data_IF_932600231439
#
_entry.id   IF_932600231439
#
_cell.length_a   1.000
_cell.length_b   1.000
_cell.length_c   1.000
_cell.angle_alpha   90.00
_cell.angle_beta   90.00
_cell.angle_gamma   90.00
#
_symmetry.space_group_name_H-M   'P 1'
#
loop_
_entity.id
_entity.type
_entity.pdbx_description
1 polymer ?
#
# COMPACT_ATOMS: atom_id res chain seq x y z
N UNK A 1 5.18 -9.50 15.33
CA UNK A 1 5.16 -8.62 14.19
C UNK A 1 6.62 -9.10 13.21
N UNK A 2 6.41 -9.12 11.98
CA UNK A 2 7.32 -8.93 10.96
C UNK A 2 8.58 -7.81 10.63
N UNK A 3 9.74 -8.06 10.82
CA UNK A 3 10.32 -6.88 10.26
C UNK A 3 9.66 -6.12 8.82
N UNK A 4 9.85 -4.10 9.15
CA UNK A 4 9.56 -3.52 8.06
C UNK A 4 10.18 -4.67 6.68
N UNK A 5 11.45 -4.23 6.54
CA UNK A 5 12.41 -4.99 5.67
C UNK A 5 11.65 -6.00 4.99
N UNK A 6 11.03 -6.78 5.16
CA UNK A 6 10.27 -8.05 4.74
C UNK A 6 9.02 -8.08 3.86
N UNK A 7 8.46 -6.29 4.28
CA UNK A 7 7.14 -5.82 3.27
C UNK A 7 7.74 -4.75 2.28
N UNK A 8 9.08 -4.90 2.18
CA UNK A 8 10.19 -3.28 1.14
C UNK A 8 9.97 -4.78 -0.13
N UNK A 9 9.76 -4.46 -1.14
CA UNK A 9 9.47 -5.27 -2.93
C UNK A 9 8.62 -4.19 -3.48
N UNK A 10 8.77 -4.64 -4.79
CA UNK A 10 8.00 -4.30 -5.70
C UNK A 10 6.97 -5.11 -5.99
N UNK A 11 5.30 -5.12 -5.77
CA UNK A 11 4.25 -5.35 -5.80
C UNK A 11 3.74 -5.40 -7.41
N UNK A 12 3.95 -6.35 -8.52
CA UNK A 12 3.65 -5.77 -9.62
C UNK A 12 1.77 -6.11 -9.81
N UNK A 13 0.89 -5.27 -10.32
CA UNK A 13 -0.39 -5.13 -10.67
C UNK A 13 -0.68 -4.57 -11.97
N UNK A 14 -1.28 -5.86 -13.16
CA UNK A 14 -1.20 -5.55 -13.86
C UNK A 14 -2.71 -4.26 -14.70
N UNK A 15 -3.37 -4.02 -13.50
CA UNK A 15 -4.05 -3.16 -14.09
C UNK A 15 -3.90 -1.70 -13.62
N UNK A 16 -3.40 -1.35 -11.96
CA UNK A 16 -2.96 -0.53 -11.39
C UNK A 16 -1.75 0.08 -11.89
N UNK A 17 -0.55 -1.08 -12.16
CA UNK A 17 0.68 -0.98 -12.29
C UNK A 17 1.59 -1.22 -10.91
N UNK A 18 2.56 -1.42 -11.33
CA UNK A 18 3.54 -1.59 -10.03
C UNK A 18 3.28 -0.96 -8.68
N UNK A 19 3.00 -1.43 -7.24
CA UNK A 19 3.19 -0.42 -6.41
C UNK A 19 5.03 -0.84 -5.61
N UNK A 20 5.72 -0.04 -5.15
CA UNK A 20 6.58 0.12 -4.67
C UNK A 20 6.61 0.03 -3.56
N UNK A 21 7.25 -0.46 -2.44
CA UNK A 21 7.24 -0.48 -0.75
C UNK A 21 8.65 -0.57 -0.79
N UNK A 22 9.04 0.63 0.49
CA UNK A 22 10.32 0.65 0.70
C UNK A 22 10.59 0.74 2.41
N UNK A 23 11.10 0.79 2.93
CA UNK A 23 11.74 0.68 4.19
C UNK A 23 12.09 2.09 4.49
N UNK A 24 11.75 3.44 5.58
CA UNK A 24 12.36 4.67 5.28
C UNK A 24 11.85 5.17 6.58
N UNK A 25 12.95 5.68 7.53
CA UNK A 25 12.85 6.52 8.32
C UNK A 25 12.58 5.40 9.81
N UNK A 26 12.84 4.28 9.73
CA UNK A 26 11.91 3.24 10.69
C UNK A 26 10.81 2.88 10.17
N UNK A 27 10.05 3.12 9.54
CA UNK A 27 8.64 2.75 8.68
C UNK A 27 8.55 2.34 7.34
N UNK A 28 7.43 2.11 6.93
CA UNK A 28 7.28 1.76 5.06
C UNK A 28 6.92 3.01 4.86
N UNK A 29 7.20 2.72 3.14
CA UNK A 29 6.74 3.87 2.04
C UNK A 29 6.20 3.07 1.13
N UNK A 30 4.57 3.39 0.60
CA UNK A 30 4.26 2.94 -0.46
C UNK A 30 4.30 4.05 -1.74
N UNK A 31 4.85 3.86 -2.63
CA UNK A 31 4.85 4.27 -3.68
C UNK A 31 4.53 3.96 -4.52
N UNK A 32 2.63 4.52 -5.43
CA UNK A 32 2.04 3.98 -6.89
C UNK A 32 2.36 4.89 -8.16
N UNK A 33 3.52 4.54 -8.47
CA UNK A 33 3.45 5.31 -9.81
C UNK A 33 3.36 6.71 -9.55
N UNK A 34 2.35 7.35 -10.96
CA UNK A 34 2.39 9.03 -10.58
C UNK A 34 1.06 9.22 -9.68
N UNK A 35 0.24 8.59 -8.68
CA UNK A 35 -0.44 9.14 -7.59
C UNK A 35 0.54 9.30 -6.59
N UNK A 36 1.91 9.25 -6.33
CA UNK A 36 2.84 9.91 -5.45
C UNK A 36 3.09 8.87 -4.04
N UNK A 37 3.43 9.31 -3.34
CA UNK A 37 4.49 7.88 -2.15
C UNK A 37 3.52 8.71 -1.05
N UNK A 38 3.04 7.49 0.20
CA UNK A 38 2.27 7.11 0.91
C UNK A 38 2.86 7.02 2.13
N UNK A 39 2.83 6.94 3.48
CA UNK A 39 3.66 6.52 4.63
C UNK A 39 2.50 5.62 5.11
N UNK A 40 2.84 4.26 4.57
CA UNK A 40 2.13 3.08 5.73
C UNK A 40 2.13 3.22 7.15
N UNK A 41 1.12 3.58 7.76
CA UNK A 41 0.60 3.51 9.25
C UNK A 41 0.93 1.76 9.59
N UNK A 42 1.45 1.55 10.62
CA UNK A 42 1.19 -0.21 11.21
C UNK A 42 -0.12 -0.31 11.93
N UNK A 43 -0.60 -1.35 11.37
CA UNK A 43 -1.82 -1.54 12.32
C UNK A 43 -1.98 -3.00 12.70
N UNK A 44 -2.33 -3.82 12.61
CA UNK A 44 -2.56 -5.36 13.19
C UNK A 44 -1.88 -6.41 12.20
N UNK A 45 -0.16 -6.63 12.76
CA UNK A 45 0.10 -7.63 12.11
C UNK A 45 0.73 -7.06 10.63
N UNK A 46 -0.22 -8.09 9.83
CA UNK A 46 0.59 -7.62 8.20
C UNK A 46 -0.20 -6.74 7.72
N UNK A 47 -1.11 -6.11 8.15
CA UNK A 47 -1.80 -4.91 7.86
C UNK A 47 -1.55 -3.47 8.07
N UNK A 48 -1.45 -2.54 7.22
CA UNK A 48 -0.99 -0.91 7.69
C UNK A 48 -2.19 -0.02 6.76
N UNK A 49 -2.06 0.95 7.04
CA UNK A 49 -3.29 2.09 6.67
C UNK A 49 -2.31 3.30 6.04
N UNK A 50 -2.65 3.50 5.11
CA UNK A 50 -2.29 5.02 4.66
C UNK A 50 -3.05 6.17 3.87
N UNK A 51 -3.30 7.18 4.26
CA UNK A 51 -3.84 8.09 3.94
C UNK A 51 -3.13 8.99 2.34
N UNK A 52 -4.61 9.68 1.20
CA UNK A 52 -4.41 9.59 -0.21
C UNK A 52 -5.11 10.46 -0.31
N UNK A 53 -5.30 11.28 -1.15
CA UNK A 53 -6.14 11.80 -2.28
C UNK A 53 -6.32 12.25 -3.31
N UNK A 54 -7.59 11.74 -3.97
CA UNK A 54 -7.34 11.89 -5.57
C UNK A 54 -9.17 12.36 -5.68
N UNK A 55 -9.22 12.00 -7.20
CA UNK A 55 -10.53 12.78 -7.98
C UNK A 55 -11.28 11.66 -6.83
N UNK A 56 -11.35 10.59 -6.63
CA UNK A 56 -12.24 9.59 -5.92
C UNK A 56 -12.00 9.43 -4.73
N UNK A 57 -11.16 10.40 -4.32
CA UNK A 57 -10.79 9.93 -2.85
C UNK A 57 -10.35 11.33 -2.28
N UNK A 58 -12.12 12.00 -1.42
CA UNK A 58 -11.79 13.40 -0.43
C UNK A 58 -10.71 13.23 0.53
N UNK A 59 -10.26 14.32 0.65
CA UNK A 59 -9.49 14.52 1.93
C UNK A 59 -10.00 13.53 3.13
N UNK A 60 -9.36 12.90 4.04
CA UNK A 60 -9.47 12.12 4.93
C UNK A 60 -9.48 10.85 4.90
N UNK A 61 -9.60 10.72 3.28
CA UNK A 61 -9.75 8.85 3.35
C UNK A 61 -8.80 8.22 3.42
N UNK A 62 -8.44 6.82 4.12
CA UNK A 62 -8.23 6.33 4.99
C UNK A 62 -8.29 4.43 4.09
N UNK A 63 -7.14 3.92 3.88
CA UNK A 63 -7.06 2.81 2.82
C UNK A 63 -6.37 1.77 3.36
N UNK A 64 -6.53 0.59 3.65
CA UNK A 64 -5.27 -0.59 4.13
C UNK A 64 -4.58 -1.09 2.83
N UNK A 65 -3.65 -1.17 3.42
CA UNK A 65 -2.43 -2.61 2.67
C UNK A 65 -2.53 -3.50 3.49
N UNK A 66 -2.73 -4.32 2.84
CA UNK A 66 -2.80 -6.21 3.72
C UNK A 66 -1.63 -7.05 2.98
N UNK A 67 -0.81 -7.12 3.47
CA UNK A 67 1.09 -8.17 3.02
C UNK A 67 0.63 -9.75 3.11
N UNK A 68 0.08 -10.75 2.09
CA UNK A 68 0.20 -11.90 2.02
C UNK A 68 1.07 -12.75 1.35
N UNK A 69 1.98 -13.37 2.05
CA UNK A 69 2.99 -14.11 1.11
C UNK A 69 3.61 -13.66 -0.03
N UNK A 70 3.81 -12.37 0.00
CA UNK A 70 4.70 -11.63 -1.58
C UNK A 70 3.47 -10.76 -2.03
N UNK A 71 1.92 -11.03 -2.01
CA UNK A 71 1.25 -9.79 -2.48
C UNK A 71 1.08 -8.88 -1.55
N UNK A 72 0.61 -7.97 -2.08
CA UNK A 72 -0.02 -6.70 -1.58
C UNK A 72 -1.02 -6.49 -2.01
N UNK A 73 -2.16 -6.39 -1.18
CA UNK A 73 -3.52 -5.81 -1.31
C UNK A 73 -4.11 -4.66 -1.23
N UNK A 74 -4.46 -3.51 -2.00
CA UNK A 74 -4.54 -2.04 -1.62
C UNK A 74 -6.18 -2.20 -1.55
N UNK A 75 -6.91 -2.06 -0.22
CA UNK A 75 -8.48 -2.16 -0.18
C UNK A 75 -9.44 -1.23 -0.90
N UNK A 76 -8.65 -0.08 -1.59
CA UNK A 76 -9.60 1.13 -2.27
C UNK A 76 -9.48 0.59 -3.79
N UNK A 77 -8.26 0.18 -4.24
CA UNK A 77 -8.03 -0.27 -5.54
C UNK A 77 -8.84 -1.98 -5.82
N UNK A 78 -9.18 -2.61 -4.96
CA UNK A 78 -10.08 -3.59 -5.18
C UNK A 78 -11.00 -3.83 -4.92
N UNK A 79 -11.90 -2.82 -5.29
CA UNK A 79 -13.59 -2.78 -5.51
C UNK A 79 -13.87 -3.55 -6.57
N UNK A 80 -13.38 -4.35 -7.87
CA UNK A 80 -13.66 -4.65 -8.68
C UNK A 80 -12.24 -6.24 -8.48
N UNK A 81 -11.83 -6.45 -7.33
CA UNK A 81 -10.92 -7.94 -7.26
C UNK A 81 -9.66 -7.40 -8.21
N UNK A 82 -9.30 -6.18 -8.60
CA UNK A 82 -8.28 -5.86 -9.22
C UNK A 82 -6.74 -5.20 -8.59
N UNK A 83 -7.00 -5.50 -7.01
CA UNK A 83 -6.20 -4.87 -6.14
C UNK A 83 -4.97 -5.22 -5.70
N UNK A 84 -4.21 -6.31 -6.20
CA UNK A 84 -3.69 -7.14 -5.89
C UNK A 84 -2.28 -7.13 -6.91
#
# INVERSE_FOLDING_TARGET
>A
PEPFASYAGVYNNDYWGPATVAERDGGLELTLGPRGSFTLKPGDGNVFTFSFVTENAPPGTVSKATFDGGKLMLEYFDEDGQGV
#
